data_IF_871538712832
#
_entry.id   IF_871538712832
#
_cell.length_a   1.000
_cell.length_b   1.000
_cell.length_c   1.000
_cell.angle_alpha   90.00
_cell.angle_beta   90.00
_cell.angle_gamma   90.00
#
_symmetry.space_group_name_H-M   'P 1'
#
loop_
_entity.id
_entity.type
_entity.pdbx_description
1 polymer ?
#
# COMPACT_ATOMS: atom_id res chain seq x y z
N UNK A 1 -12.55 23.94 3.65
CA UNK A 1 -11.72 24.57 4.53
C UNK A 1 -10.55 24.18 3.59
N UNK A 2 -9.63 25.27 3.41
CA UNK A 2 -9.21 25.22 2.29
C UNK A 2 -7.43 24.76 2.72
N UNK A 3 -7.29 23.50 1.61
CA UNK A 3 -5.96 22.72 1.94
C UNK A 3 -5.02 22.92 0.84
N UNK A 4 -4.93 24.50 1.30
CA UNK A 4 -3.43 25.05 0.57
C UNK A 4 -2.36 24.70 0.56
N UNK A 5 -1.80 23.59 0.31
CA UNK A 5 -0.78 22.76 0.90
C UNK A 5 0.17 21.92 -0.17
N UNK A 6 -0.24 22.00 -1.10
CA UNK A 6 0.38 21.41 -2.34
C UNK A 6 1.66 22.46 -3.05
N UNK A 7 2.84 21.88 -2.67
CA UNK A 7 4.19 22.47 -3.14
C UNK A 7 4.34 22.06 -4.39
N UNK A 8 4.26 22.73 -5.33
CA UNK A 8 4.85 22.31 -6.72
C UNK A 8 6.52 22.33 -6.84
N UNK A 9 7.16 21.55 -6.80
CA UNK A 9 9.02 21.29 -7.13
C UNK A 9 9.28 21.15 -8.42
N UNK A 10 9.87 21.91 -8.74
CA UNK A 10 10.84 21.27 -10.40
C UNK A 10 12.08 20.93 -10.20
N UNK A 11 12.19 19.46 -10.58
CA UNK A 11 13.44 18.89 -10.64
C UNK A 11 14.01 18.86 -12.48
N UNK A 12 15.36 19.46 -12.05
CA UNK A 12 16.04 20.34 -13.63
C UNK A 12 16.95 18.98 -13.61
N UNK A 13 16.82 17.95 -15.15
CA UNK A 13 17.24 17.17 -15.31
C UNK A 13 18.88 18.01 -15.88
N UNK A 14 20.01 17.86 -15.58
CA UNK A 14 21.45 18.33 -15.32
C UNK A 14 22.14 18.36 -17.10
N UNK A 15 21.65 16.85 -17.41
CA UNK A 15 22.46 16.65 -18.74
C UNK A 15 21.43 16.91 -20.10
N UNK A 16 19.93 17.40 -19.78
CA UNK A 16 19.49 17.68 -20.65
C UNK A 16 18.63 18.79 -20.69
N UNK A 17 18.64 19.51 -19.54
CA UNK A 17 18.44 20.81 -19.35
C UNK A 17 16.74 20.82 -18.88
N UNK A 18 15.99 19.97 -19.00
CA UNK A 18 14.65 19.58 -19.27
C UNK A 18 14.03 19.91 -17.80
N UNK A 19 13.07 20.82 -17.31
CA UNK A 19 12.62 20.89 -15.95
C UNK A 19 11.55 19.88 -15.99
N UNK A 20 11.07 18.83 -14.99
CA UNK A 20 9.72 17.85 -14.66
C UNK A 20 8.95 18.43 -13.46
N UNK A 21 7.67 18.80 -13.92
CA UNK A 21 7.48 19.34 -11.97
C UNK A 21 7.09 18.22 -11.47
N UNK A 22 6.77 18.41 -10.37
CA UNK A 22 5.95 17.35 -9.35
C UNK A 22 5.52 18.16 -8.11
N UNK A 23 3.87 17.54 -7.80
CA UNK A 23 3.47 17.74 -7.01
C UNK A 23 3.89 17.31 -4.87
N UNK A 24 4.06 17.88 -4.78
CA UNK A 24 4.68 17.59 -3.28
C UNK A 24 3.57 17.76 -2.35
N UNK A 25 2.56 16.63 -1.97
CA UNK A 25 1.92 16.39 -0.87
C UNK A 25 1.82 16.60 0.39
N UNK A 26 1.89 17.45 0.89
CA UNK A 26 2.66 17.64 2.38
C UNK A 26 1.90 16.83 3.81
N UNK A 27 0.61 16.72 2.88
CA UNK A 27 -0.37 15.79 4.04
C UNK A 27 -0.39 14.62 3.73
N UNK A 28 0.19 13.57 4.71
CA UNK A 28 0.52 12.23 5.15
C UNK A 28 -1.20 11.64 4.48
N UNK A 29 -1.33 11.31 3.26
CA UNK A 29 -2.71 11.35 2.87
C UNK A 29 -2.27 9.67 3.51
N UNK A 30 -3.82 9.29 4.56
CA UNK A 30 -3.98 7.92 5.16
C UNK A 30 -5.23 7.63 4.46
N UNK A 31 -4.55 6.16 3.83
CA UNK A 31 -5.82 5.75 3.38
C UNK A 31 -6.41 4.45 4.50
N UNK A 32 -7.50 4.54 4.57
CA UNK A 32 -8.16 3.20 5.44
C UNK A 32 -8.93 2.69 4.05
N UNK A 33 -9.09 1.23 3.89
CA UNK A 33 -9.51 0.51 3.12
C UNK A 33 -9.45 -0.81 3.45
N UNK A 34 -10.49 -1.86 2.77
CA UNK A 34 -10.33 -3.47 3.41
C UNK A 34 -9.67 -3.85 2.11
N UNK A 35 -8.43 -4.64 2.27
CA UNK A 35 -7.63 -5.25 1.37
C UNK A 35 -7.75 -7.09 1.31
N UNK A 36 -7.70 -7.85 0.41
CA UNK A 36 -7.59 -8.84 0.16
C UNK A 36 -6.01 -9.28 -0.51
N UNK A 37 -5.27 -10.00 0.26
CA UNK A 37 -4.12 -10.26 -0.02
C UNK A 37 -4.00 -11.42 -0.62
N UNK A 38 -3.15 -11.43 -1.39
CA UNK A 38 -3.22 -12.29 -3.12
C UNK A 38 -1.99 -13.07 -2.75
N UNK A 39 -0.82 -12.34 -2.98
CA UNK A 39 0.55 -13.08 -3.04
C UNK A 39 1.65 -11.78 -1.88
N UNK A 40 2.70 -12.35 -1.05
CA UNK A 40 3.66 -11.81 0.00
C UNK A 40 4.94 -12.36 -0.80
N UNK A 41 5.64 -11.19 -0.61
CA UNK A 41 7.41 -11.49 -1.32
C UNK A 41 8.09 -10.44 -0.10
N UNK A 42 9.28 -11.60 0.02
CA UNK A 42 10.32 -10.64 0.72
C UNK A 42 11.29 -10.50 -0.40
N UNK A 43 11.71 -9.22 -0.29
CA UNK A 43 12.69 -9.11 -1.46
C UNK A 43 14.29 -8.73 -0.26
N UNK A 44 15.37 -9.42 -0.99
CA UNK A 44 16.19 -8.80 0.41
C UNK A 44 17.34 -8.03 -0.85
N UNK A 45 17.84 -6.85 0.24
CA UNK A 45 18.51 -5.77 -1.15
C UNK A 45 19.75 -5.84 -0.41
N UNK A 46 20.49 -6.57 -1.37
CA UNK A 46 21.66 -7.05 -2.13
C UNK A 46 22.72 -6.20 -1.60
N UNK A 47 22.60 -5.10 -1.64
CA UNK A 47 23.46 -3.79 -1.11
C UNK A 47 23.48 -3.46 -0.27
N UNK A 48 22.35 -3.77 0.64
CA UNK A 48 22.34 -3.43 2.65
C UNK A 48 22.88 -4.62 3.37
N UNK A 49 23.10 -4.39 4.50
CA UNK A 49 23.47 -5.43 5.46
C UNK A 49 22.54 -6.88 5.47
N UNK A 50 23.26 -7.74 5.97
CA UNK A 50 22.17 -8.91 5.55
C UNK A 50 20.89 -9.28 5.78
N UNK A 51 20.74 -8.77 7.09
CA UNK A 51 19.42 -8.29 7.75
C UNK A 51 18.60 -7.53 7.67
N UNK A 52 18.61 -6.33 6.30
CA UNK A 52 17.95 -5.34 5.94
C UNK A 52 16.60 -6.23 4.44
N UNK A 53 15.68 -6.05 4.70
CA UNK A 53 14.83 -6.54 3.95
C UNK A 53 13.49 -5.99 3.65
N UNK A 54 12.89 -5.75 2.41
CA UNK A 54 11.26 -5.32 2.41
C UNK A 54 10.43 -6.55 1.98
N UNK A 55 8.99 -6.43 3.10
CA UNK A 55 8.42 -7.21 2.87
C UNK A 55 7.00 -6.55 2.23
N UNK A 56 6.92 -7.15 0.45
CA UNK A 56 5.78 -6.61 0.06
C UNK A 56 4.71 -7.69 -0.45
N UNK A 57 2.93 -7.11 0.56
CA UNK A 57 2.13 -8.13 0.45
C UNK A 57 1.23 -7.07 -1.00
N UNK A 58 1.20 -8.19 -2.04
CA UNK A 58 0.45 -7.50 -3.11
C UNK A 58 -0.96 -7.90 -3.36
N UNK A 59 -1.96 -7.12 -3.23
CA UNK A 59 -3.56 -7.38 -3.08
C UNK A 59 -4.66 -6.57 -4.00
N UNK A 60 -5.83 -6.91 -3.70
CA UNK A 60 -6.69 -6.26 -4.13
C UNK A 60 -7.48 -5.07 -3.10
N UNK A 61 -7.63 -3.63 -3.20
CA UNK A 61 -8.00 -3.18 -2.38
C UNK A 61 -9.45 -2.33 -2.82
N UNK A 62 -10.71 -1.85 -1.45
CA UNK A 62 -11.91 -1.64 -1.52
C UNK A 62 -11.94 -0.35 -0.28
N UNK A 63 -12.11 0.96 -1.09
CA UNK A 63 -11.93 1.81 -0.13
C UNK A 63 -14.03 2.28 0.42
N UNK A 64 -13.90 3.47 0.94
CA UNK A 64 -15.22 3.24 1.79
C UNK A 64 -16.31 3.25 0.80
N UNK A 65 -16.24 4.06 -0.28
CA UNK A 65 -17.31 4.02 -1.49
C UNK A 65 -17.57 2.46 -2.18
N UNK A 66 -16.83 1.90 -2.14
CA UNK A 66 -16.15 0.44 -2.57
C UNK A 66 -15.68 0.27 -3.87
N UNK A 67 -14.96 1.92 -4.07
CA UNK A 67 -13.89 2.00 -5.02
C UNK A 67 -12.82 0.56 -5.04
N UNK A 68 -12.52 -0.46 -6.22
CA UNK A 68 -11.43 -1.41 -6.12
C UNK A 68 -10.60 -1.18 -7.13
N UNK A 69 -9.26 -1.38 -6.23
CA UNK A 69 -7.82 -1.27 -6.64
C UNK A 69 -6.77 -2.06 -6.60
N UNK A 70 -5.85 -2.23 -6.87
CA UNK A 70 -4.94 -3.05 -6.55
C UNK A 70 -3.79 -2.16 -5.57
N UNK A 71 -3.65 -2.89 -4.86
CA UNK A 71 -2.64 -2.32 -3.72
C UNK A 71 -1.25 -3.01 -3.41
N UNK A 72 -0.17 -2.20 -2.80
CA UNK A 72 0.68 -3.37 -2.40
C UNK A 72 0.55 -2.49 -0.94
N UNK A 73 1.13 -4.12 -0.27
CA UNK A 73 1.38 -3.04 1.08
C UNK A 73 2.92 -3.43 1.39
N UNK A 74 3.57 -2.13 2.03
CA UNK A 74 5.27 -2.29 1.97
C UNK A 74 5.74 -2.03 3.57
N UNK A 75 6.43 -3.14 3.98
CA UNK A 75 6.74 -3.31 5.32
C UNK A 75 8.44 -3.13 4.92
N UNK A 76 8.85 -2.30 5.66
CA UNK A 76 10.86 -2.45 6.18
C UNK A 76 10.75 -2.71 7.38
N UNK A 77 11.16 -4.00 7.74
CA UNK A 77 11.23 -4.20 9.04
C UNK A 77 13.07 -4.07 9.15
N UNK A 78 13.56 -3.67 10.38
CA UNK A 78 15.12 -2.98 10.76
C UNK A 78 15.60 -4.12 11.74
N UNK A 79 14.83 -5.25 11.81
CA UNK A 79 15.37 -6.86 12.72
C UNK A 79 14.61 -7.71 12.35
N UNK A 80 15.36 -9.28 12.27
CA UNK A 80 15.17 -10.01 12.05
C UNK A 80 13.73 -10.50 12.65
N UNK A 81 13.13 -10.47 13.80
CA UNK A 81 12.49 -10.49 14.87
C UNK A 81 11.22 -9.20 14.43
N UNK A 82 11.31 -8.16 13.94
CA UNK A 82 9.78 -7.38 12.86
C UNK A 82 9.64 -8.00 11.83
N UNK A 83 10.56 -8.46 11.08
CA UNK A 83 10.27 -9.62 9.51
C UNK A 83 9.44 -10.39 9.86
N UNK A 84 9.39 -11.24 11.19
CA UNK A 84 8.89 -12.36 11.47
C UNK A 84 7.62 -12.15 12.45
N UNK A 85 7.79 -10.76 12.70
CA UNK A 85 6.05 -10.74 13.23
C UNK A 85 5.24 -10.22 11.94
N UNK A 86 5.99 -9.55 11.24
CA UNK A 86 5.19 -9.22 10.09
C UNK A 86 4.24 -10.18 9.12
N UNK A 87 5.29 -11.53 8.61
CA UNK A 87 5.06 -12.45 7.94
C UNK A 87 4.22 -13.04 8.85
N UNK A 88 4.17 -13.21 10.32
CA UNK A 88 2.81 -14.08 11.21
C UNK A 88 1.86 -13.65 11.18
N UNK A 89 1.66 -11.70 11.31
CA UNK A 89 0.91 -11.05 11.07
C UNK A 89 -0.13 -11.21 9.87
N UNK A 90 0.31 -11.26 8.82
CA UNK A 90 -0.11 -10.91 7.15
C UNK A 90 -0.06 -12.23 6.75
N UNK A 91 -1.32 -12.66 5.83
CA UNK A 91 -1.62 -14.28 5.16
C UNK A 91 -2.41 -13.75 3.71
N UNK A 92 -1.34 -14.25 2.68
CA UNK A 92 -1.98 -14.64 1.41
C UNK A 92 -3.54 -15.44 1.58
N UNK A 93 -4.62 -14.95 0.35
CA UNK A 93 -6.02 -15.36 0.82
C UNK A 93 -6.97 -15.01 1.79
N UNK A 94 -5.91 -13.91 2.73
CA UNK A 94 -7.04 -13.41 3.77
C UNK A 94 -7.33 -11.62 3.22
N UNK A 95 -8.52 -11.46 4.14
CA UNK A 95 -8.80 -10.10 4.49
C UNK A 95 -8.43 -9.31 5.39
N UNK A 96 -8.53 -7.96 5.21
CA UNK A 96 -7.88 -7.29 6.26
C UNK A 96 -8.72 -5.87 6.06
N UNK A 97 -8.75 -5.12 7.53
CA UNK A 97 -9.01 -3.73 7.40
C UNK A 97 -7.72 -3.23 7.63
N UNK A 98 -7.00 -2.83 6.61
CA UNK A 98 -5.26 -1.63 6.26
C UNK A 98 -5.70 -0.23 6.70
N UNK A 99 -4.64 0.18 7.46
CA UNK A 99 -4.36 1.92 6.67
C UNK A 99 -3.11 2.16 6.85
N UNK A 100 -2.19 3.32 6.24
CA UNK A 100 -0.95 3.50 6.09
C UNK A 100 -1.23 4.96 4.95
N UNK A 101 -0.05 5.19 4.98
CA UNK A 101 0.55 6.30 4.14
C UNK A 101 0.27 5.96 2.38
N UNK A 102 -0.09 6.79 1.72
CA UNK A 102 0.14 5.56 0.34
C UNK A 102 0.92 6.84 -1.08
N UNK A 103 1.17 6.39 -1.92
CA UNK A 103 1.15 6.82 -2.97
C UNK A 103 0.46 6.19 -4.42
N UNK A 104 0.12 6.94 -5.54
CA UNK A 104 -0.18 6.21 -6.59
C UNK A 104 0.74 6.07 -7.55
N UNK A 105 1.04 4.78 -8.10
CA UNK A 105 2.22 4.10 -8.75
C UNK A 105 1.03 4.03 -10.06
N UNK A 106 1.60 4.55 -11.32
CA UNK A 106 0.68 4.39 -12.30
C UNK A 106 0.83 2.68 -12.71
N UNK A 107 -0.13 2.36 -13.34
CA UNK A 107 -0.30 0.27 -13.65
C UNK A 107 -0.38 -0.23 -13.05
N UNK A 108 0.53 -0.26 -11.73
CA UNK A 108 0.95 -1.18 -10.71
C UNK A 108 -0.44 -0.69 -9.47
N UNK A 109 -1.13 0.28 -9.20
CA UNK A 109 -1.95 0.88 -8.50
C UNK A 109 -1.33 1.31 -7.67
N UNK A 110 -2.01 1.65 -6.24
CA UNK A 110 -1.79 2.24 -4.66
C UNK A 110 -0.55 1.60 -3.96
N UNK A 111 -0.07 2.12 -3.51
CA UNK A 111 1.50 1.51 -2.77
C UNK A 111 1.09 2.17 -1.11
N UNK A 112 1.41 1.41 -0.09
CA UNK A 112 1.27 1.72 0.95
C UNK A 112 2.28 1.51 2.04
N UNK A 113 2.84 2.99 2.24
CA UNK A 113 3.82 2.49 3.20
C UNK A 113 3.56 2.95 4.95
N UNK A 114 4.02 2.16 6.02
CA UNK A 114 3.42 1.92 7.56
C UNK A 114 2.31 1.57 7.51
N UNK A 115 2.07 0.39 7.31
CA UNK A 115 0.55 -0.20 6.57
C UNK A 115 0.44 -0.91 8.05
N UNK A 116 -1.11 -0.85 8.90
CA UNK A 116 -1.20 -1.60 9.87
C UNK A 116 -2.57 -1.95 9.59
N UNK A 117 -2.30 -3.64 9.20
CA UNK A 117 -3.42 -4.42 8.75
C UNK A 117 -4.25 -5.03 10.75
N UNK A 118 -5.06 -5.31 10.33
CA UNK A 118 -6.04 -6.03 11.06
C UNK A 118 -6.66 -7.18 10.51
N UNK A 119 -6.83 -8.48 10.71
CA UNK A 119 -7.64 -9.67 9.59
C UNK A 119 -9.11 -9.38 10.21
N UNK A 120 -9.64 -9.76 9.16
CA UNK A 120 -11.25 -9.25 9.42
C UNK A 120 -11.65 -11.19 10.06
N UNK A 121 -12.34 -10.98 10.86
CA UNK A 121 -13.24 -12.40 11.62
C UNK A 121 -14.08 -12.32 10.25
N UNK A 122 -14.45 -13.78 10.01
CA UNK A 122 -15.26 -14.62 9.33
C UNK A 122 -16.57 -13.77 9.09
N UNK A 123 -16.85 -13.04 9.93
CA UNK A 123 -18.32 -12.71 10.44
C UNK A 123 -17.96 -11.38 9.23
N UNK A 124 -17.52 -10.68 9.51
CA UNK A 124 -16.58 -9.38 8.88
C UNK A 124 -16.46 -9.43 7.64
N UNK A 125 -15.39 -10.55 7.06
CA UNK A 125 -15.11 -10.87 5.70
C UNK A 125 -16.14 -11.31 5.02
N UNK A 126 -17.18 -12.11 5.40
CA UNK A 126 -18.32 -12.39 4.75
C UNK A 126 -18.53 -10.96 4.20
N UNK A 127 -19.61 -9.84 5.05
CA UNK A 127 -19.75 -8.95 4.20
C UNK A 127 -19.04 -8.19 3.54
N UNK A 128 -17.91 -8.03 3.71
CA UNK A 128 -16.62 -7.35 2.94
C UNK A 128 -16.99 -7.95 1.85
N UNK A 129 -16.40 -9.55 1.39
CA UNK A 129 -16.55 -10.19 0.06
C UNK A 129 -17.65 -10.15 -0.77
N UNK A 130 -19.06 -9.93 -0.37
CA UNK A 130 -20.09 -9.78 -0.78
C UNK A 130 -19.76 -8.22 -1.11
N UNK A 131 -19.52 -7.09 -1.12
CA UNK A 131 -19.02 -5.64 -1.38
C UNK A 131 -18.55 -5.94 -2.52
N UNK A 132 -17.22 -6.55 -2.42
CA UNK A 132 -15.99 -6.85 -3.30
C UNK A 132 -16.47 -7.80 -4.93
N UNK A 133 -17.36 -8.64 -4.17
CA UNK A 133 -17.94 -9.23 -6.07
C UNK A 133 -18.53 -8.66 -6.57
N UNK A 134 -19.22 -7.47 -6.10
CA UNK A 134 -20.19 -6.80 -6.49
C UNK A 134 -19.22 -5.75 -7.60
N UNK A 135 -18.64 -5.33 -6.72
CA UNK A 135 -17.75 -4.26 -7.40
C UNK A 135 -16.54 -4.78 -8.05
N UNK A 136 -16.07 -5.77 -8.32
CA UNK A 136 -15.20 -6.11 -9.45
C UNK A 136 -16.13 -7.08 -10.27
N UNK A 137 -17.52 -7.33 -10.77
CA UNK A 137 -17.82 -7.78 -11.29
C UNK A 137 -18.77 -6.19 -12.34
N UNK A 138 -18.40 -4.78 -11.87
CA UNK A 138 -18.65 -3.59 -12.32
C UNK A 138 -17.50 -3.01 -13.18
N UNK A 139 -16.57 -3.40 -12.32
CA UNK A 139 -15.05 -2.59 -12.89
C UNK A 139 -14.31 -3.67 -14.18
#
# INVERSE_FOLDING_TARGET
MDCDGTTTISIVNLETGKASEFKLFPNESSLTCFVKLMNIEVIELVDLPDDYCEVVATGTAMDSVGHIFKVQLLYSPETTAEKEQVLADIQAGRYYSASGQFSYVAEEGMLMYDAKCRELSDEEAAGVIQVFNINEMAS
#
